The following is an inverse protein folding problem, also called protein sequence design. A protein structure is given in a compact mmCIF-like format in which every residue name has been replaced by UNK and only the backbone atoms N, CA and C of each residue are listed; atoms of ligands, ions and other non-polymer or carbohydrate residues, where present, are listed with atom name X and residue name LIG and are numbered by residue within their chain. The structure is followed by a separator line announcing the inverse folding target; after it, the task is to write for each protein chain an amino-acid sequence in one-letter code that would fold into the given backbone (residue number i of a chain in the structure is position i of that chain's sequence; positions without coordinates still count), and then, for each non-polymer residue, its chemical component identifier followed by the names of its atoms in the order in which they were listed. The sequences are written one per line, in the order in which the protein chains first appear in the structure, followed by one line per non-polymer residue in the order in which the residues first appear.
data_IF_849132353767
#
_entry.id   IF_849132353767
#
_cell.length_a   1.000
_cell.length_b   1.000
_cell.length_c   1.000
_cell.angle_alpha   90.00
_cell.angle_beta   90.00
_cell.angle_gamma   90.00
#
_symmetry.space_group_name_H-M   'P 1'
#
loop_
_entity.id
_entity.type
_entity.pdbx_description
1 polymer ?
#
# COMPACT_ATOMS: atom_id res chain seq x y z
N UNK A 1 -19.76 24.57 23.25
CA UNK A 1 -18.00 24.41 23.74
C UNK A 1 -17.65 23.59 22.80
N UNK A 2 -17.36 23.70 21.93
CA UNK A 2 -16.77 22.77 20.26
C UNK A 2 -15.29 22.29 20.44
N UNK A 3 -14.83 21.38 21.17
CA UNK A 3 -13.70 20.90 21.25
C UNK A 3 -12.74 21.11 20.31
N UNK A 4 -11.66 21.75 20.23
CA UNK A 4 -11.04 22.22 19.00
C UNK A 4 -9.81 21.27 18.94
N UNK A 5 -10.25 19.76 18.22
CA UNK A 5 -9.46 18.35 18.41
C UNK A 5 -8.41 19.04 16.72
N UNK A 6 -7.53 19.90 16.87
CA UNK A 6 -6.69 20.41 16.02
C UNK A 6 -5.55 19.21 16.15
N UNK A 7 -6.10 17.65 15.09
CA UNK A 7 -5.21 16.92 14.71
C UNK A 7 -3.52 17.28 14.16
N UNK A 8 -2.98 17.33 15.50
CA UNK A 8 -1.73 17.53 15.49
C UNK A 8 -1.20 16.67 14.25
N UNK A 9 -1.00 17.27 13.15
CA UNK A 9 -0.12 16.45 11.97
C UNK A 9 1.44 15.73 12.81
N UNK A 10 1.16 14.66 12.58
CA UNK A 10 2.43 14.04 12.80
C UNK A 10 3.14 14.10 11.17
N UNK A 11 4.06 14.80 11.50
CA UNK A 11 5.22 15.05 9.59
C UNK A 11 5.48 13.69 9.50
N UNK A 12 5.07 13.71 7.91
CA UNK A 12 5.25 12.44 7.29
C UNK A 12 6.61 12.38 7.23
N UNK A 13 7.16 11.13 8.05
CA UNK A 13 8.69 10.84 7.97
C UNK A 13 9.45 9.30 7.11
N UNK A 14 8.54 8.93 6.19
CA UNK A 14 8.60 8.73 5.12
C UNK A 14 8.14 6.69 5.40
N UNK A 15 7.36 6.67 6.78
CA UNK A 15 6.86 5.47 7.58
C UNK A 15 5.77 5.07 7.23
N UNK A 16 5.22 3.74 6.99
CA UNK A 16 4.02 3.44 6.43
C UNK A 16 3.52 2.28 8.06
N UNK A 17 2.14 2.98 8.58
CA UNK A 17 1.51 2.13 9.51
C UNK A 17 1.22 0.82 9.45
N UNK A 18 1.75 -0.48 10.05
CA UNK A 18 1.33 -2.00 10.31
C UNK A 18 0.39 -1.79 10.74
N UNK A 19 -0.61 -3.04 10.77
CA UNK A 19 -1.69 -3.11 11.12
C UNK A 19 -1.30 -4.79 11.85
N UNK A 20 -1.59 -4.47 13.36
CA UNK A 20 -0.84 -5.57 14.14
C UNK A 20 -1.29 -7.00 14.03
N UNK A 21 -1.94 -7.38 13.60
CA UNK A 21 -2.89 -8.78 13.08
C UNK A 21 -2.08 -9.09 12.26
N UNK A 22 -1.47 -8.22 11.58
CA UNK A 22 -0.19 -8.82 10.53
C UNK A 22 0.72 -8.98 10.85
N UNK A 23 1.29 -8.74 11.96
CA UNK A 23 2.83 -8.89 12.56
C UNK A 23 2.77 -10.10 13.25
N UNK A 24 1.96 -10.47 13.85
CA UNK A 24 2.00 -11.38 14.15
C UNK A 24 1.97 -13.48 13.38
N UNK A 25 1.84 -12.73 12.06
CA UNK A 25 1.75 -14.01 11.29
C UNK A 25 3.24 -13.74 10.68
N UNK A 26 3.71 -12.43 10.45
CA UNK A 26 4.73 -11.96 9.64
C UNK A 26 5.70 -12.74 10.53
N UNK A 27 5.37 -12.45 12.03
CA UNK A 27 6.56 -13.29 13.11
C UNK A 27 6.76 -14.61 12.95
N UNK A 28 5.77 -15.05 12.92
CA UNK A 28 5.69 -17.03 13.00
C UNK A 28 5.91 -17.01 11.99
N UNK A 29 6.32 -16.65 10.01
CA UNK A 29 6.57 -17.18 8.81
C UNK A 29 7.91 -16.67 9.46
N UNK A 30 8.49 -15.40 9.91
CA UNK A 30 9.84 -15.77 10.55
C UNK A 30 10.78 -16.72 11.41
N UNK A 31 10.07 -17.33 11.64
CA UNK A 31 10.18 -18.54 12.66
C UNK A 31 10.19 -19.90 12.31
N UNK A 32 9.41 -19.94 10.92
CA UNK A 32 10.21 -21.05 9.92
C UNK A 32 11.37 -20.93 8.93
N UNK A 33 11.64 -22.51 8.24
CA UNK A 33 12.95 -22.06 7.57
C UNK A 33 12.70 -21.59 6.40
N UNK A 34 13.44 -20.36 5.52
CA UNK A 34 13.43 -19.78 4.71
C UNK A 34 13.35 -20.47 3.66
N UNK A 35 11.92 -20.18 2.77
CA UNK A 35 11.63 -20.86 1.85
C UNK A 35 10.05 -21.01 1.10
N UNK A 36 9.42 -20.43 1.76
CA UNK A 36 7.80 -20.15 1.45
C UNK A 36 7.93 -18.32 0.87
N UNK A 37 8.51 -18.61 -0.44
CA UNK A 37 8.53 -17.31 -1.30
C UNK A 37 7.05 -16.65 -1.14
N UNK A 38 6.27 -17.54 -1.53
CA UNK A 38 4.61 -17.19 -2.08
C UNK A 38 3.57 -16.76 -0.65
N UNK A 39 4.12 -17.34 0.67
CA UNK A 39 3.59 -16.98 1.71
C UNK A 39 4.26 -15.82 2.23
N UNK A 40 5.17 -15.44 2.25
CA UNK A 40 5.93 -14.43 2.47
C UNK A 40 5.28 -13.05 1.47
N UNK A 41 5.07 -12.94 0.01
CA UNK A 41 4.57 -12.35 -0.92
C UNK A 41 3.29 -12.21 -0.48
N UNK A 42 2.67 -13.54 0.07
CA UNK A 42 1.29 -12.80 0.33
C UNK A 42 0.69 -12.15 1.86
N UNK A 43 1.41 -12.55 2.74
CA UNK A 43 1.77 -11.77 4.27
C UNK A 43 2.18 -10.66 4.26
N UNK A 44 2.90 -9.74 3.00
CA UNK A 44 3.66 -8.60 3.43
C UNK A 44 2.33 -7.99 2.11
N UNK A 45 1.86 -8.22 0.90
CA UNK A 45 0.78 -7.46 0.07
C UNK A 45 -0.38 -7.69 0.49
N UNK A 46 -0.68 -8.54 2.30
CA UNK A 46 -1.83 -8.62 2.92
C UNK A 46 -1.69 -6.57 4.31
N UNK A 47 -0.69 -6.26 4.00
CA UNK A 47 -0.56 -5.35 4.92
C UNK A 47 0.21 -3.60 3.83
N UNK A 48 -0.24 -2.49 3.81
CA UNK A 48 -0.07 -1.36 3.06
C UNK A 48 1.16 -0.49 4.00
N UNK A 49 1.31 -0.78 5.09
CA UNK A 49 2.50 -0.64 5.79
C UNK A 49 3.62 -1.59 5.45
N UNK A 50 3.48 -2.76 5.49
CA UNK A 50 4.27 -3.80 5.17
C UNK A 50 4.87 -3.80 3.59
N UNK A 51 4.19 -3.61 2.61
CA UNK A 51 4.15 -3.45 1.48
C UNK A 51 5.02 -1.57 0.90
N UNK A 52 4.45 -1.16 1.45
CA UNK A 52 5.25 -0.04 1.43
C UNK A 52 6.36 0.61 1.91
N UNK A 53 7.03 -0.37 3.05
CA UNK A 53 8.18 -0.39 3.34
C UNK A 53 9.41 -1.49 2.94
N UNK A 54 8.77 -2.04 2.25
CA UNK A 54 9.42 -2.92 1.43
C UNK A 54 9.49 -2.80 -0.20
N UNK A 55 8.76 -2.48 -0.85
CA UNK A 55 8.73 -1.60 -1.95
C UNK A 55 9.73 -0.32 -1.81
N UNK A 56 9.55 0.44 -0.58
CA UNK A 56 10.11 1.95 -0.59
C UNK A 56 11.73 1.08 -0.96
N UNK A 57 11.96 0.47 0.45
CA UNK A 57 13.27 0.11 0.36
C UNK A 57 14.30 -0.60 -0.79
N UNK A 58 13.52 -1.49 -1.57
CA UNK A 58 13.69 -2.35 -3.00
C UNK A 58 13.52 -1.45 -4.11
N UNK A 59 12.73 -0.14 -4.08
CA UNK A 59 13.16 1.06 -4.87
C UNK A 59 14.30 2.01 -4.66
N UNK A 60 15.12 1.77 -4.01
CA UNK A 60 16.43 2.17 -3.23
C UNK A 60 17.14 1.28 -4.54
N UNK A 61 17.20 0.46 -5.09
CA UNK A 61 18.34 -0.28 -5.74
C UNK A 61 18.02 -0.12 -7.11
N UNK A 62 16.55 -0.31 -7.46
CA UNK A 62 15.93 0.03 -8.74
C UNK A 62 14.48 0.04 -8.44
N UNK A 63 13.63 0.40 -9.56
CA UNK A 63 12.81 0.71 -9.61
C UNK A 63 11.51 -0.87 -10.37
N UNK A 64 11.23 -1.33 -8.79
CA UNK A 64 9.83 -2.16 -8.76
C UNK A 64 8.91 -1.31 -8.78
N UNK A 65 7.94 -2.78 -9.12
CA UNK A 65 6.08 -2.50 -9.21
C UNK A 65 5.51 -3.34 -8.45
N UNK A 66 5.68 -4.25 -7.90
CA UNK A 66 5.34 -5.72 -7.22
C UNK A 66 6.13 -6.17 -6.01
N UNK A 67 5.49 -6.81 -4.63
CA UNK A 67 5.96 -7.42 -3.97
C UNK A 67 6.56 -8.71 -4.17
N UNK A 68 6.01 -9.16 -5.36
CA UNK A 68 7.23 -11.06 -5.99
C UNK A 68 8.38 -9.79 -6.86
N UNK A 69 8.66 -8.21 -7.55
CA UNK A 69 9.82 -8.41 -8.15
C UNK A 69 10.64 -7.76 -7.21
N UNK A 70 10.09 -7.12 -5.99
CA UNK A 70 10.95 -6.43 -4.61
C UNK A 70 11.50 -7.74 -4.16
N UNK A 71 11.21 -9.03 -3.85
CA UNK A 71 11.58 -10.24 -3.14
C UNK A 71 12.08 -10.61 -4.30
N UNK A 72 12.43 -11.08 -5.40
CA UNK A 72 13.23 -11.67 -6.25
C UNK A 72 14.33 -10.80 -6.35
N UNK A 73 14.33 -9.41 -6.07
CA UNK A 73 15.34 -8.30 -6.14
C UNK A 73 16.08 -8.46 -4.45
N UNK A 74 15.41 -8.60 -3.75
CA UNK A 74 16.17 -8.40 -2.20
C UNK A 74 16.75 -9.53 -1.71
N UNK A 75 15.86 -10.96 -2.23
CA UNK A 75 15.48 -12.62 -1.66
C UNK A 75 14.94 -12.09 -0.27
N UNK A 76 14.54 -13.46 0.21
CA UNK A 76 13.15 -13.85 1.52
C UNK A 76 14.03 -12.93 2.35
N UNK A 77 15.13 -13.09 2.78
CA UNK A 77 15.97 -12.80 4.24
C UNK A 77 15.83 -11.07 3.95
N UNK A 78 15.87 -10.77 3.39
CA UNK A 78 16.05 -9.01 3.39
C UNK A 78 14.61 -8.47 3.58
N UNK A 79 13.70 -9.38 2.80
CA UNK A 79 12.86 -8.65 2.61
C UNK A 79 11.81 -8.93 4.03
N UNK A 80 12.45 -10.14 4.86
CA UNK A 80 11.58 -10.34 6.19
C UNK A 80 11.92 -9.24 7.13
N UNK A 81 13.52 -9.20 6.95
CA UNK A 81 14.44 -8.24 7.88
C UNK A 81 13.53 -7.00 7.55
N UNK A 82 13.31 -6.53 6.33
CA UNK A 82 12.47 -5.35 6.64
C UNK A 82 10.82 -4.89 6.77
N UNK A 83 10.33 -5.91 6.64
CA UNK A 83 8.87 -5.96 7.06
C UNK A 83 9.27 -6.19 8.75
N UNK A 84 9.47 -6.76 9.04
CA UNK A 84 9.65 -6.93 10.75
C UNK A 84 10.23 -5.99 11.29
N UNK A 85 11.52 -4.99 10.83
CA UNK A 85 11.97 -3.83 11.54
C UNK A 85 10.44 -2.84 11.05
N UNK A 86 9.61 -2.80 9.88
CA UNK A 86 8.51 -1.89 10.00
C UNK A 86 7.28 -2.35 10.93
N UNK A 87 7.37 -3.75 11.49
CA UNK A 87 6.03 -4.12 11.76
C UNK A 87 6.69 -3.56 13.46
N UNK A 88 7.25 -3.77 13.55
CA UNK A 88 8.42 -3.36 15.16
C UNK A 88 7.97 -1.56 15.58
N UNK A 89 8.28 -1.12 14.44
CA UNK A 89 8.07 0.54 14.72
C UNK A 89 7.10 1.54 15.08
N UNK A 90 7.42 1.49 16.87
CA UNK A 90 5.94 2.48 17.27
C UNK A 90 5.86 3.31 16.36
N UNK A 91 4.01 2.54 16.05
CA UNK A 91 2.84 3.71 14.89
C UNK A 91 2.84 5.14 15.39
N UNK A 92 2.63 6.34 14.83
CA UNK A 92 3.02 7.36 14.80
C UNK A 92 1.41 7.63 15.59
N UNK A 93 1.38 8.25 17.02
CA UNK A 93 0.22 8.86 17.51
C UNK A 93 -0.77 8.55 17.01
N UNK A 94 -1.43 7.41 17.18
CA UNK A 94 -2.81 7.78 16.86
C UNK A 94 -3.71 8.46 17.45
N UNK A 95 -3.52 9.34 17.89
CA UNK A 95 -4.51 10.63 18.67
C UNK A 95 -5.68 10.97 17.55
N UNK A 96 -6.98 10.21 18.21
CA UNK A 96 -7.55 10.56 16.77
C UNK A 96 -8.79 9.76 16.14
N UNK A 97 -7.56 8.70 16.27
CA UNK A 97 -8.41 7.63 15.14
C UNK A 97 -8.67 6.38 15.94
N UNK A 98 -9.67 6.07 15.93
CA UNK A 98 -10.62 4.66 16.45
C UNK A 98 -10.06 3.79 16.00
N UNK A 99 -9.86 2.15 16.76
CA UNK A 99 -9.52 0.85 16.32
C UNK A 99 -10.29 0.69 15.25
N UNK A 100 -11.55 1.04 15.37
CA UNK A 100 -12.27 0.64 14.26
C UNK A 100 -12.34 1.32 13.06
N UNK A 101 -11.70 2.70 12.93
CA UNK A 101 -11.46 3.45 12.10
C UNK A 101 -10.36 2.88 11.14
N UNK A 102 -9.47 2.74 11.76
CA UNK A 102 -8.03 1.98 11.99
C UNK A 102 -8.37 0.76 10.77
N UNK A 103 -9.03 -0.44 11.20
CA UNK A 103 -9.62 -1.28 10.97
C UNK A 103 -10.68 -1.33 9.29
N UNK A 104 -11.40 -0.19 9.12
CA UNK A 104 -12.07 0.60 8.28
C UNK A 104 -10.99 0.47 7.05
N UNK A 105 -10.20 1.27 7.51
CA UNK A 105 -9.26 1.69 6.53
C UNK A 105 -8.55 0.93 6.19
N UNK A 106 -7.72 0.08 6.70
CA UNK A 106 -7.34 -1.40 6.44
C UNK A 106 -8.24 -2.04 5.42
N UNK A 107 -8.98 -2.70 5.75
CA UNK A 107 -9.77 -3.13 4.94
C UNK A 107 -10.23 -2.78 3.81
N UNK A 108 -10.45 -1.08 3.56
CA UNK A 108 -10.90 -0.32 2.15
C UNK A 108 -9.31 -0.68 1.20
N UNK A 109 -7.90 -0.71 2.04
CA UNK A 109 -6.35 -0.87 1.07
C UNK A 109 -6.48 -2.31 0.76
N UNK A 110 -6.76 -3.29 1.55
CA UNK A 110 -7.31 -4.51 0.91
C UNK A 110 -8.32 -4.57 -0.40
N UNK A 111 -9.32 -4.06 -0.04
CA UNK A 111 -10.50 -4.15 -0.88
C UNK A 111 -9.98 -3.17 -2.00
N UNK A 112 -9.47 -2.48 -2.11
CA UNK A 112 -8.61 -1.68 -3.66
C UNK A 112 -7.99 -2.19 -4.35
N UNK A 113 -6.78 -3.22 -3.20
CA UNK A 113 -6.20 -4.35 -4.29
C UNK A 113 -6.72 -5.83 -4.62
N UNK A 114 -7.58 -5.87 -4.00
CA UNK A 114 -8.85 -7.20 -4.79
C UNK A 114 -8.85 -6.72 -5.69
N UNK A 115 -9.53 -5.62 -6.01
CA UNK A 115 -10.50 -5.20 -6.85
C UNK A 115 -9.72 -4.82 -8.08
N UNK A 116 -8.66 -4.04 -7.76
CA UNK A 116 -7.84 -3.69 -8.59
C UNK A 116 -7.09 -4.45 -9.40
N UNK A 117 -7.19 -5.93 -8.80
CA UNK A 117 -6.35 -7.50 -9.58
C UNK A 117 -7.40 -7.76 -10.36
N UNK A 118 -8.25 -8.44 -9.63
CA UNK A 118 -9.20 -8.97 -10.31
C UNK A 118 -10.00 -8.14 -11.85
N UNK A 119 -10.09 -6.60 -11.26
CA UNK A 119 -10.18 -6.05 -13.01
C UNK A 119 -9.03 -6.40 -13.72
N UNK A 120 -7.56 -6.10 -13.42
CA UNK A 120 -7.10 -5.94 -14.49
C UNK A 120 -6.74 -7.68 -14.81
N UNK A 121 -6.80 -8.96 -14.13
CA UNK A 121 -6.71 -9.99 -14.77
C UNK A 121 -8.29 -10.24 -15.69
N UNK A 122 -8.94 -9.79 -15.07
CA UNK A 122 -10.54 -9.83 -16.42
C UNK A 122 -10.55 -8.77 -17.54
N UNK A 123 -9.57 -7.70 -17.40
CA UNK A 123 -9.93 -7.02 -18.62
C UNK A 123 -9.03 -6.96 -19.56
N UNK A 124 -7.57 -7.11 -18.70
CA UNK A 124 -6.61 -6.78 -19.18
C UNK A 124 -5.49 -5.69 -19.54
N UNK A 125 -6.75 -4.53 -18.87
CA UNK A 125 -5.86 -3.28 -18.57
C UNK A 125 -5.01 -3.14 -17.85
N UNK A 126 -3.86 -3.97 -16.91
CA UNK A 126 -2.91 -3.90 -16.66
C UNK A 126 -2.28 -5.22 -16.45
N UNK A 127 -1.27 -5.29 -15.14
CA UNK A 127 -0.69 -6.18 -15.37
C UNK A 127 -1.43 -6.81 -13.74
N UNK A 128 -1.77 -7.75 -13.55
CA UNK A 128 -2.25 -8.07 -12.35
C UNK A 128 -1.87 -7.60 -10.77
N UNK A 129 -0.64 -7.92 -10.79
CA UNK A 129 0.28 -7.95 -9.51
C UNK A 129 0.41 -6.52 -9.53
N UNK A 130 0.68 -5.63 -10.30
CA UNK A 130 1.13 -4.21 -10.37
C UNK A 130 -0.43 -3.25 -9.80
N UNK A 131 -1.37 -3.77 -10.73
CA UNK A 131 -2.75 -3.53 -10.23
C UNK A 131 -3.10 -3.49 -8.86
N UNK A 132 -2.78 -4.97 -8.45
CA UNK A 132 -3.00 -5.03 -6.83
C UNK A 132 -2.29 -4.16 -5.83
N UNK A 133 -0.93 -4.10 -6.19
CA UNK A 133 0.27 -3.13 -5.71
C UNK A 133 -0.57 -1.57 -5.57
N UNK A 134 -0.89 -0.96 -7.02
CA UNK A 134 -1.95 -0.08 -7.00
C UNK A 134 -2.71 0.64 -5.98
N UNK A 135 -3.27 -0.39 -6.27
CA UNK A 135 -5.13 -0.73 -5.58
C UNK A 135 -4.87 -0.72 -3.95
N UNK A 136 -3.41 -1.47 -3.39
CA UNK A 136 -2.92 -1.52 -2.27
C UNK A 136 -3.05 -0.02 -1.25
N UNK A 137 -2.55 0.31 -2.44
CA UNK A 137 -1.92 1.81 -1.94
C UNK A 137 -2.41 3.39 -2.04
N UNK A 138 -3.55 2.82 -3.20
CA UNK A 138 -4.13 4.12 -3.80
C UNK A 138 -5.14 5.24 -2.68
N UNK A 139 -5.30 4.84 -1.43
CA UNK A 139 -5.28 5.40 -0.03
C UNK A 139 -4.99 5.42 0.83
N UNK A 140 -3.49 5.24 0.49
CA UNK A 140 -2.68 5.23 1.35
C UNK A 140 -2.50 6.73 2.53
N UNK A 141 -2.82 7.53 2.19
CA UNK A 141 -2.91 8.86 2.80
C UNK A 141 -4.13 8.79 4.20
N UNK A 142 -5.36 8.02 3.77
CA UNK A 142 -6.08 7.67 4.64
C UNK A 142 -5.68 6.78 5.77
N UNK A 143 -4.53 5.95 5.44
CA UNK A 143 -3.62 5.17 6.38
C UNK A 143 -2.98 5.52 7.32
N UNK A 144 -2.01 6.22 6.70
CA UNK A 144 -1.41 7.44 7.03
C UNK A 144 -1.81 8.55 7.62
N UNK A 145 -2.30 9.58 7.31
CA UNK A 145 -2.87 10.87 8.18
C UNK A 145 -4.43 10.82 8.43
N UNK A 146 -4.83 9.66 8.27
CA UNK A 146 -6.21 9.44 8.64
C UNK A 146 -7.47 10.18 7.75
N UNK A 147 -6.72 10.71 6.92
CA UNK A 147 -7.84 11.39 5.59
C UNK A 147 -8.68 10.62 5.43
N UNK A 148 -9.72 11.01 4.47
CA UNK A 148 -10.82 10.30 3.70
C UNK A 148 -10.46 11.10 2.02
N UNK A 149 -9.84 9.92 1.44
CA UNK A 149 -10.21 9.67 0.01
C UNK A 149 -9.29 10.93 -0.87
N UNK A 150 -8.14 10.87 -0.30
CA UNK A 150 -7.22 11.85 -0.84
C UNK A 150 -6.26 11.60 -1.67
N UNK A 151 -6.26 11.21 -2.93
CA UNK A 151 -5.48 10.62 -3.78
C UNK A 151 -4.59 11.44 -4.22
N UNK A 152 -4.20 12.70 -3.79
CA UNK A 152 -3.24 13.77 -4.09
C UNK A 152 -1.98 13.56 -2.77
N UNK A 153 -2.87 13.33 -1.55
CA UNK A 153 -1.89 13.32 -0.81
C UNK A 153 -1.25 12.20 -0.82
N UNK A 154 -2.35 10.71 -1.03
CA UNK A 154 -1.62 9.36 -1.00
C UNK A 154 -0.27 9.43 -2.35
N UNK A 155 -0.03 10.19 -3.30
CA UNK A 155 0.88 10.37 -4.50
C UNK A 155 2.20 11.00 -3.79
N UNK A 156 1.39 12.03 -3.39
CA UNK A 156 2.48 12.98 -2.39
C UNK A 156 3.57 11.94 -1.43
N UNK A 157 2.62 11.09 -0.58
CA UNK A 157 3.46 9.76 -0.22
C UNK A 157 4.13 9.55 -0.37
N UNK A 158 3.72 8.87 -1.57
CA UNK A 158 4.62 7.82 -2.46
C UNK A 158 5.79 8.13 -3.05
N UNK A 159 5.52 9.02 -3.42
CA UNK A 159 6.74 10.28 -3.90
C UNK A 159 7.92 10.68 -3.17
N UNK A 160 7.64 11.36 -2.38
CA UNK A 160 8.36 11.61 -1.09
C UNK A 160 9.23 10.14 -0.55
N UNK A 161 8.49 8.99 -0.41
CA UNK A 161 9.02 7.74 -0.35
C UNK A 161 9.73 6.83 -1.52
N UNK A 162 10.41 7.67 -2.54
CA UNK A 162 10.58 6.79 -4.18
C UNK A 162 10.38 6.56 -4.62
N UNK A 163 8.64 6.41 -4.87
CA UNK A 163 8.03 5.55 -6.05
C UNK A 163 7.95 5.92 -7.02
N UNK A 164 7.90 4.38 -7.65
CA UNK A 164 8.03 4.67 -9.36
C UNK A 164 6.72 5.75 -9.98
N UNK A 165 6.85 6.68 -10.95
CA UNK A 165 5.94 7.68 -11.56
C UNK A 165 5.03 6.92 -12.03
N UNK A 166 5.02 5.74 -12.52
CA UNK A 166 3.95 4.70 -13.14
C UNK A 166 3.04 4.34 -11.61
N UNK A 167 3.29 4.34 -11.18
CA UNK A 167 2.47 4.33 -9.46
C UNK A 167 1.64 5.59 -9.15
N UNK A 168 2.55 6.52 -8.70
CA UNK A 168 2.06 7.44 -8.35
C UNK A 168 1.33 8.36 -9.13
N UNK A 169 1.45 8.25 -10.36
CA UNK A 169 0.60 9.04 -11.49
C UNK A 169 -0.73 8.22 -12.14
N UNK A 170 -0.42 6.93 -11.96
CA UNK A 170 -2.05 6.25 -11.52
C UNK A 170 -2.93 6.51 -10.57
N UNK A 171 -2.14 6.65 -9.17
CA UNK A 171 -2.78 7.27 -7.99
C UNK A 171 -3.44 8.27 -8.14
N UNK A 172 -2.75 9.44 -8.86
CA UNK A 172 -3.22 10.99 -9.21
C UNK A 172 -4.08 11.53 -10.10
N UNK A 173 -4.34 10.18 -11.11
CA UNK A 173 -5.25 10.22 -12.06
C UNK A 173 -6.57 9.36 -11.63
N UNK A 174 -6.49 8.65 -10.74
CA UNK A 174 -7.46 7.87 -10.42
C UNK A 174 -8.95 8.72 -10.05
N UNK A 175 -8.84 9.79 -9.56
CA UNK A 175 -10.60 11.03 -9.38
C UNK A 175 -10.62 10.82 -10.65
N UNK A 176 -10.63 10.28 -11.96
CA UNK A 176 -11.11 11.03 -13.39
C UNK A 176 -11.03 10.41 -14.03
N UNK A 177 -11.87 10.28 -14.59
CA UNK A 177 -12.11 8.98 -15.95
C UNK A 177 -10.88 9.23 -16.90
N UNK A 178 -10.79 7.80 -16.87
CA UNK A 178 -9.91 7.53 -18.17
C UNK A 178 -10.96 8.35 -19.62
N UNK A 179 -9.83 8.77 -20.26
CA UNK A 179 -10.75 8.73 -21.94
C UNK A 179 -11.01 7.19 -22.54
N UNK A 180 -12.22 7.58 -23.28
CA UNK A 180 -12.89 6.29 -23.85
C UNK A 180 -11.60 5.95 -24.88
N UNK A 181 -10.92 6.15 -25.61
CA UNK A 181 -9.69 6.09 -26.53
C UNK A 181 -8.28 5.34 -25.56
N UNK A 182 -8.63 5.58 -24.06
CA UNK A 182 -7.14 5.10 -23.35
C UNK A 182 -6.40 4.01 -23.52
N UNK A 183 -5.16 3.88 -23.88
CA UNK A 183 -4.76 2.27 -23.77
C UNK A 183 -4.29 2.04 -22.71
N UNK A 184 -4.63 0.50 -22.09
CA UNK A 184 -4.61 -0.29 -21.39
C UNK A 184 -3.65 0.28 -19.92
N UNK A 185 -3.83 1.07 -18.82
CA UNK A 185 -3.51 2.16 -18.16
C UNK A 185 -4.05 1.01 -16.88
N UNK A 186 -2.94 1.23 -16.04
CA UNK A 186 -3.22 1.52 -14.07
C UNK A 186 -4.39 1.84 -13.78
N UNK A 187 -4.19 2.94 -14.33
CA UNK A 187 -5.61 4.15 -13.95
C UNK A 187 -7.02 3.40 -13.97
N UNK A 188 -7.12 2.66 -15.11
CA UNK A 188 -8.65 2.17 -15.66
C UNK A 188 -9.02 1.34 -14.36
N UNK A 189 -8.34 0.57 -13.85
CA UNK A 189 -8.30 0.11 -12.51
C UNK A 189 -8.63 0.27 -11.40
N UNK A 190 -7.56 1.31 -11.10
CA UNK A 190 -8.03 2.73 -9.91
C UNK A 190 -9.91 3.43 -10.61
N UNK A 191 -9.39 3.81 -10.93
CA UNK A 191 -10.94 4.49 -11.50
C UNK A 191 -12.34 3.77 -11.34
N UNK A 192 -12.22 2.21 -11.49
CA UNK A 192 -13.21 1.68 -11.18
C UNK A 192 -13.30 0.94 -10.26
N UNK A 193 -12.03 0.46 -9.45
CA UNK A 193 -12.20 0.32 -8.20
C UNK A 193 -12.94 1.36 -7.15
N UNK A 194 -12.57 1.96 -7.34
CA UNK A 194 -12.95 3.62 -6.21
C UNK A 194 -14.34 3.62 -6.45
N UNK A 195 -14.93 3.27 -8.08
CA UNK A 195 -16.66 3.41 -7.91
C UNK A 195 -17.19 2.50 -7.39
N UNK A 196 -16.48 1.61 -7.22
CA UNK A 196 -17.36 0.13 -6.57
C UNK A 196 -17.11 -0.03 -5.20
N UNK A 197 -16.44 0.49 -4.54
CA UNK A 197 -16.30 0.82 -3.06
C UNK A 197 -17.16 1.42 -2.60
#
# INVERSE_FOLDING_TARGET
MRGNSSIAYSPWDGRFPVYAPVVALLWRLSERQPGDTAQLCATISSDPGLCGAVLTAANTVRAVLSIDEAIELMGTEAATAIALSAALDPFPDTRGCSAADRTRRWRRALTGRMMAETLASETGMALPRIAATAGLMHDIAGVVLYQDDNAAASCRLLEDAGWPFRITEAIRLQPYPPSAEAAPDLRVCLYLSRRLM
#
